data_IF_448029541577
#
_entry.id   IF_448029541577
#
_cell.length_a   1.000
_cell.length_b   1.000
_cell.length_c   1.000
_cell.angle_alpha   90.00
_cell.angle_beta   90.00
_cell.angle_gamma   90.00
#
_symmetry.space_group_name_H-M   'P 1'
#
loop_
_entity.id
_entity.type
_entity.pdbx_description
1 polymer ?
#
# COMPACT_ATOMS: atom_id res chain seq x y z
N UNK A 1 -10.82 -7.39 12.90
CA UNK A 1 -9.77 -8.13 12.12
C UNK A 1 -8.42 -7.27 12.31
N UNK A 2 -7.80 -6.93 11.96
CA UNK A 2 -6.74 -6.09 12.16
C UNK A 2 -6.70 -5.10 13.50
N UNK A 3 -7.42 -4.62 13.68
CA UNK A 3 -7.39 -3.80 15.01
C UNK A 3 -7.28 -4.59 16.06
N UNK A 4 -7.76 -5.81 16.59
CA UNK A 4 -7.58 -7.23 17.30
C UNK A 4 -6.36 -7.60 17.22
N UNK A 5 -5.90 -8.07 16.00
CA UNK A 5 -4.10 -8.18 15.88
C UNK A 5 -3.03 -7.35 16.57
N UNK A 6 -3.71 -5.72 16.46
CA UNK A 6 -2.97 -5.25 16.76
C UNK A 6 -2.67 -4.67 17.63
N UNK A 7 -4.42 -5.09 18.53
CA UNK A 7 -4.36 -5.24 19.84
C UNK A 7 -4.05 -6.05 21.17
N UNK A 8 -3.57 -7.23 19.93
CA UNK A 8 -2.81 -8.63 20.61
C UNK A 8 -1.05 -8.47 20.56
N UNK A 9 -0.67 -7.22 20.29
CA UNK A 9 0.40 -7.47 20.21
C UNK A 9 1.37 -7.53 18.96
N UNK A 10 0.12 -8.10 18.07
CA UNK A 10 1.09 -8.37 16.56
C UNK A 10 1.20 -7.32 15.97
N UNK A 11 2.58 -7.23 15.50
CA UNK A 11 3.30 -6.32 14.24
C UNK A 11 2.07 -6.29 13.03
N UNK A 12 1.55 -5.26 12.88
CA UNK A 12 0.33 -5.06 11.80
C UNK A 12 0.54 -4.39 10.98
N UNK A 13 1.06 -3.98 9.66
CA UNK A 13 0.80 -3.34 8.52
C UNK A 13 0.05 -3.38 7.41
N UNK A 14 -0.23 -2.15 6.70
CA UNK A 14 -1.22 -2.03 5.76
C UNK A 14 -0.86 -1.80 4.67
N UNK A 15 -1.06 -2.76 3.83
CA UNK A 15 -0.17 -1.98 2.05
C UNK A 15 -1.53 -2.37 1.14
N UNK A 16 -1.49 -1.11 0.55
CA UNK A 16 -2.68 -0.58 -0.30
C UNK A 16 -1.92 -1.20 -1.29
N UNK A 17 -3.07 -2.23 -2.17
CA UNK A 17 -2.12 -2.98 -3.57
C UNK A 17 -3.28 -3.95 -3.94
N UNK A 18 -3.24 -3.90 -5.59
CA UNK A 18 -3.34 -2.37 -5.95
C UNK A 18 -3.87 -1.07 -5.49
N UNK A 19 -3.29 -0.09 -5.48
CA UNK A 19 -3.64 1.34 -5.84
C UNK A 19 -4.94 1.12 -6.44
N UNK A 20 -6.30 1.07 -6.25
CA UNK A 20 -7.07 1.52 -7.80
C UNK A 20 -8.49 2.59 -7.45
N UNK A 21 -8.98 2.49 -8.42
CA UNK A 21 -9.69 4.08 -8.51
C UNK A 21 -10.75 3.98 -6.67
N UNK A 22 -10.09 4.99 -6.04
CA UNK A 22 -10.71 5.60 -5.10
C UNK A 22 -10.10 7.17 -4.77
N UNK A 23 -10.80 7.35 -3.42
CA UNK A 23 -10.40 8.45 -2.81
C UNK A 23 -8.57 7.94 -2.18
N UNK A 24 -7.54 8.91 -2.64
CA UNK A 24 -6.26 8.18 -2.10
C UNK A 24 -6.41 8.74 -0.17
N UNK A 25 -6.87 9.50 -0.07
CA UNK A 25 -6.54 10.48 1.18
C UNK A 25 -7.60 9.63 2.20
N UNK A 26 -8.93 9.59 1.97
CA UNK A 26 -9.23 8.75 2.81
C UNK A 26 -9.11 7.22 2.81
N UNK A 27 -9.05 6.52 1.95
CA UNK A 27 -7.69 4.96 1.83
C UNK A 27 -7.08 5.13 2.71
N UNK A 28 -6.07 6.31 2.95
CA UNK A 28 -4.82 6.53 3.72
C UNK A 28 -5.18 6.48 5.15
N UNK A 29 -6.05 7.57 5.11
CA UNK A 29 -6.66 7.37 6.70
C UNK A 29 -7.26 6.50 7.70
N UNK A 30 -7.82 5.17 6.90
CA UNK A 30 -8.37 4.35 7.13
C UNK A 30 -7.40 3.44 7.37
N UNK A 31 -6.04 3.36 6.43
CA UNK A 31 -5.36 2.36 6.86
C UNK A 31 -4.29 2.67 8.27
N UNK A 32 -4.27 3.89 8.34
CA UNK A 32 -3.79 4.78 9.25
C UNK A 32 -4.06 4.35 10.30
N UNK A 33 -5.31 4.64 10.64
CA UNK A 33 -6.69 4.26 11.92
C UNK A 33 -6.21 2.88 12.26
N UNK A 34 -5.75 1.79 11.31
CA UNK A 34 -6.18 0.35 11.50
C UNK A 34 -4.86 -0.20 11.97
N UNK A 35 -3.71 0.66 11.81
CA UNK A 35 -2.18 -0.10 12.10
C UNK A 35 -1.52 1.35 12.66
N UNK A 36 -0.47 0.75 13.22
CA UNK A 36 0.87 1.43 14.29
C UNK A 36 1.66 1.02 13.04
N UNK A 37 1.87 0.76 12.22
CA UNK A 37 3.06 0.88 11.31
C UNK A 37 2.99 1.54 10.07
N UNK A 38 4.28 1.79 8.98
CA UNK A 38 4.47 2.42 8.66
C UNK A 38 3.62 2.53 7.40
N UNK A 39 3.05 3.02 6.12
CA UNK A 39 2.36 2.17 5.09
C UNK A 39 2.66 2.06 3.93
N UNK A 40 2.63 0.41 3.58
CA UNK A 40 3.03 0.25 2.12
C UNK A 40 2.40 0.12 0.80
N UNK A 41 2.92 1.06 -0.37
CA UNK A 41 1.76 0.81 -1.63
C UNK A 41 2.63 -0.17 -2.26
N UNK A 42 1.53 -0.75 -3.34
CA UNK A 42 1.46 -1.49 -4.50
C UNK A 42 0.68 -0.25 -5.99
N UNK A 43 1.08 0.67 -6.42
CA UNK A 43 0.73 1.32 -7.40
C UNK A 43 -0.28 0.49 -8.16
N UNK A 44 -1.05 0.41 -8.89
CA UNK A 44 -1.61 0.24 -10.02
C UNK A 44 -0.37 0.13 -11.40
N UNK A 45 0.15 -1.35 -11.52
CA UNK A 45 1.02 -1.32 -12.28
C UNK A 45 0.78 -1.38 -14.09
N UNK A 46 0.66 -0.55 -14.20
CA UNK A 46 0.86 -0.54 -16.31
C UNK A 46 2.30 -0.77 -16.69
N UNK A 47 3.22 -1.69 -15.63
CA UNK A 47 3.65 -2.08 -16.09
C UNK A 47 3.84 -2.88 -17.45
N UNK A 48 4.17 -2.47 -18.85
CA UNK A 48 4.45 -3.29 -19.77
C UNK A 48 5.83 -4.91 -19.92
N UNK A 49 6.24 -5.05 -18.85
CA UNK A 49 7.32 -5.60 -18.41
C UNK A 49 6.86 -7.37 -17.77
N UNK A 50 5.45 -7.40 -17.62
CA UNK A 50 5.30 -9.07 -17.50
C UNK A 50 4.34 -9.43 -19.30
N UNK A 51 5.45 -9.96 -19.96
CA UNK A 51 5.19 -10.53 -20.89
C UNK A 51 3.94 -11.56 -20.86
N UNK A 52 3.59 -12.27 -20.00
CA UNK A 52 2.12 -12.91 -19.81
C UNK A 52 2.20 -12.95 -18.93
N UNK A 53 0.29 -13.23 -18.84
CA UNK A 53 -0.36 -13.43 -17.91
C UNK A 53 -0.99 -12.29 -16.94
N UNK A 54 -1.41 -11.51 -17.85
CA UNK A 54 -2.19 -10.11 -18.40
C UNK A 54 -3.56 -9.86 -18.83
N UNK A 55 -4.23 -11.38 -18.79
CA UNK A 55 -5.51 -11.64 -19.59
C UNK A 55 -6.85 -10.70 -18.85
N UNK A 56 -6.64 -10.30 -17.94
CA UNK A 56 -7.30 -9.20 -16.49
C UNK A 56 -7.11 -7.85 -16.97
N UNK A 57 -5.89 -7.53 -17.61
CA UNK A 57 -5.58 -6.16 -17.84
C UNK A 57 -6.28 -5.30 -18.98
N UNK A 58 -6.71 -5.51 -20.13
CA UNK A 58 -7.45 -5.40 -21.21
C UNK A 58 -9.07 -5.50 -20.07
N UNK A 59 -9.44 -6.29 -19.73
CA UNK A 59 -10.60 -6.22 -19.13
C UNK A 59 -10.55 -5.04 -17.78
N UNK A 60 -9.63 -5.12 -17.12
CA UNK A 60 -9.75 -4.10 -16.34
C UNK A 60 -9.64 -2.42 -16.79
N UNK A 61 -9.18 -2.53 -18.18
CA UNK A 61 -8.46 -1.07 -18.70
C UNK A 61 -10.73 -0.93 -19.21
N UNK A 62 -10.80 -1.79 -19.82
CA UNK A 62 -12.29 -1.71 -20.81
C UNK A 62 -13.63 -1.51 -19.38
N UNK A 63 -12.85 -1.93 -18.57
CA UNK A 63 -13.88 -1.51 -17.04
C UNK A 63 -13.96 -0.02 -16.84
N UNK A 64 -12.59 0.20 -16.48
CA UNK A 64 -12.41 1.55 -16.19
C UNK A 64 -12.64 2.85 -16.98
N UNK A 65 -12.30 2.16 -18.58
CA UNK A 65 -13.06 2.93 -19.49
C UNK A 65 -14.26 3.40 -19.35
N UNK A 66 -15.27 2.63 -18.84
CA UNK A 66 -16.28 2.25 -19.33
C UNK A 66 -17.06 3.27 -17.72
N UNK A 67 -16.45 3.25 -16.60
CA UNK A 67 -16.52 4.35 -15.55
C UNK A 67 -15.54 5.64 -15.41
N UNK A 68 -15.42 5.89 -16.60
CA UNK A 68 -14.45 7.27 -16.66
C UNK A 68 -13.48 7.41 -15.57
N UNK A 69 -12.32 6.31 -15.67
CA UNK A 69 -11.44 5.86 -14.53
C UNK A 69 -9.90 5.64 -15.28
N UNK A 70 -10.37 5.80 -17.07
CA UNK A 70 -8.90 5.52 -17.62
C UNK A 70 -7.52 6.26 -16.77
N UNK A 71 -7.77 7.59 -16.43
CA UNK A 71 -6.32 7.96 -15.66
C UNK A 71 -5.73 7.37 -15.17
N UNK A 72 -6.17 6.10 -14.23
CA UNK A 72 -5.44 5.37 -13.16
C UNK A 72 -4.63 4.50 -13.82
N UNK A 73 -4.76 4.61 -15.36
CA UNK A 73 -3.87 3.67 -16.07
C UNK A 73 -2.80 4.47 -16.64
N UNK A 74 -2.59 5.71 -15.94
CA UNK A 74 -1.66 6.78 -16.50
C UNK A 74 -0.13 6.71 -15.58
N UNK A 75 0.51 6.40 -15.82
CA UNK A 75 2.47 6.60 -14.58
C UNK A 75 2.08 8.19 -13.82
N UNK A 76 2.15 9.34 -14.95
CA UNK A 76 1.95 10.37 -14.12
C UNK A 76 0.55 10.51 -12.68
N UNK A 77 -0.55 9.87 -13.28
CA UNK A 77 -1.57 10.37 -12.19
C UNK A 77 -1.36 9.16 -11.28
N UNK A 78 -1.07 7.59 -11.47
CA UNK A 78 -0.29 6.62 -10.59
C UNK A 78 0.84 7.54 -9.18
N UNK A 79 1.44 8.43 -9.96
CA UNK A 79 2.58 9.15 -9.00
C UNK A 79 2.03 9.75 -8.54
N UNK A 80 0.94 10.60 -8.95
CA UNK A 80 0.23 11.68 -7.70
C UNK A 80 -0.38 11.05 -6.92
N UNK A 81 -1.33 9.99 -6.74
CA UNK A 81 -1.93 9.08 -5.92
C UNK A 81 -1.26 8.96 -4.28
N UNK A 82 0.21 8.46 -5.36
CA UNK A 82 0.84 7.53 -4.64
C UNK A 82 1.60 9.44 -3.61
N UNK A 83 1.92 10.37 -4.10
CA UNK A 83 2.28 11.53 -3.38
C UNK A 83 0.96 12.06 -2.37
N UNK A 84 -0.24 11.91 -2.55
CA UNK A 84 -1.00 12.35 -2.04
C UNK A 84 -1.16 11.38 -0.24
N UNK A 85 -1.37 9.99 -0.63
CA UNK A 85 -0.99 9.16 -0.15
C UNK A 85 0.19 9.15 1.11
N UNK A 86 1.25 9.82 0.49
CA UNK A 86 2.67 9.95 0.96
C UNK A 86 2.47 11.15 2.30
N UNK A 87 1.75 12.23 1.65
CA UNK A 87 1.38 13.68 2.50
C UNK A 87 0.49 13.10 3.61
N UNK A 88 -0.41 12.19 3.23
CA UNK A 88 -1.28 11.76 4.62
C UNK A 88 -0.60 11.18 5.75
N UNK A 89 0.45 10.39 5.33
CA UNK A 89 1.04 9.39 6.30
C UNK A 89 2.10 10.14 6.79
N UNK A 90 3.00 11.13 6.10
CA UNK A 90 3.63 12.28 6.70
C UNK A 90 2.72 13.17 7.80
N UNK A 91 1.43 13.68 7.49
CA UNK A 91 1.06 14.14 8.32
C UNK A 91 0.55 13.89 9.79
N UNK A 92 0.27 12.32 9.63
CA UNK A 92 0.50 11.53 10.59
C UNK A 92 1.68 10.68 11.39
N UNK A 93 2.97 11.69 11.41
CA UNK A 93 4.33 11.41 11.46
C UNK A 93 4.50 9.64 10.95
N UNK A 94 4.04 9.49 10.01
CA UNK A 94 4.17 8.06 9.51
C UNK A 94 5.17 7.71 8.05
N UNK A 95 5.39 6.98 7.45
CA UNK A 95 6.39 6.75 6.84
C UNK A 95 5.09 6.10 5.17
N UNK A 96 5.67 6.39 4.06
CA UNK A 96 4.69 5.63 3.31
C UNK A 96 5.78 5.47 1.73
N UNK A 97 5.96 4.15 1.56
CA UNK A 97 7.05 3.71 0.52
C UNK A 97 6.47 2.25 -0.38
N UNK A 98 6.27 2.40 -1.58
CA UNK A 98 6.23 1.55 -3.10
C UNK A 98 7.22 0.75 -3.19
N UNK A 99 7.01 -0.69 -3.83
CA UNK A 99 8.36 -1.30 -3.96
C UNK A 99 8.45 -2.14 -3.00
N UNK A 100 10.02 -2.30 -3.57
CA UNK A 100 11.01 -3.30 -2.80
C UNK A 100 11.45 -2.71 -0.78
N UNK A 101 11.30 -1.41 -1.82
CA UNK A 101 11.64 -0.57 -0.14
C UNK A 101 10.70 -0.70 0.81
N UNK A 102 9.39 -0.60 0.60
CA UNK A 102 8.23 -0.54 1.26
C UNK A 102 8.08 -2.00 1.98
N UNK A 103 8.06 -2.79 1.08
CA UNK A 103 7.96 -4.00 1.67
C UNK A 103 9.06 -4.69 2.28
N UNK A 104 10.47 -4.35 2.55
CA UNK A 104 11.74 -4.32 2.99
C UNK A 104 11.18 -3.86 4.75
N UNK A 105 9.97 -3.59 4.99
CA UNK A 105 9.70 -3.23 6.26
C UNK A 105 8.81 -4.38 6.84
N UNK A 106 8.50 -5.36 6.56
CA UNK A 106 7.68 -6.43 6.87
C UNK A 106 8.61 -7.81 7.48
N UNK A 107 10.16 -7.56 6.55
CA UNK A 107 10.89 -8.44 7.49
C UNK A 107 12.22 -7.82 8.34
N UNK A 108 11.48 -6.62 8.89
CA UNK A 108 12.17 -5.96 10.16
C UNK A 108 11.99 -6.45 11.48
N UNK A 109 12.95 -7.67 12.11
CA UNK A 109 12.66 -7.82 12.76
C UNK A 109 12.83 -6.62 14.08
N UNK A 110 12.43 -6.13 15.27
CA UNK A 110 12.25 -5.05 15.71
C UNK A 110 13.63 -5.54 17.05
N UNK A 111 14.76 -5.30 17.23
CA UNK A 111 15.34 -5.96 18.21
C UNK A 111 14.89 -5.97 19.30
N UNK A 112 14.06 -4.87 19.88
CA UNK A 112 14.05 -4.69 21.01
C UNK A 112 12.90 -5.68 22.08
N UNK A 113 12.59 -6.67 20.97
CA UNK A 113 11.49 -7.92 21.53
C UNK A 113 12.25 -9.28 21.56
N UNK A 114 13.57 -9.66 21.77
CA UNK A 114 14.03 -10.64 22.02
C UNK A 114 14.84 -10.29 23.43
N UNK A 115 13.43 -10.89 24.41
CA UNK A 115 14.54 -11.60 25.62
C UNK A 115 14.80 -13.08 25.82
N UNK A 116 16.08 -13.26 25.13
CA UNK A 116 16.75 -14.52 25.11
C UNK A 116 17.87 -13.95 26.71
N UNK A 117 17.54 -14.83 27.37
CA UNK A 117 18.42 -15.02 28.36
C UNK A 117 18.61 -16.19 28.43
N UNK A 118 19.75 -17.31 28.43
CA UNK A 118 20.11 -18.47 28.49
C UNK A 118 20.69 -18.77 29.83
N UNK A 119 19.33 -19.65 30.29
CA UNK A 119 20.45 -20.31 31.49
C UNK A 119 20.73 -21.72 31.21
#
# INVERSE_FOLDING_TARGET
MIRTLTAAGIRTFATLAPILPCDPEELAAEALESTREDLIGDPLHIRSVKPTGASTREAARQIALRYHHDEWFEPAFQSEVTERIRRVAASRGRRFSTGPEGFSWLSRISKSEIPYSPD
#
